data_IF_030168564796
#
_entry.id   IF_030168564796
#
_cell.length_a   1.000
_cell.length_b   1.000
_cell.length_c   1.000
_cell.angle_alpha   90.00
_cell.angle_beta   90.00
_cell.angle_gamma   90.00
#
_symmetry.space_group_name_H-M   'P 1'
#
loop_
_entity.id
_entity.type
_entity.pdbx_description
1 polymer ?
#
# COMPACT_ATOMS: atom_id res chain seq x y z
N UNK A 1 6.90 -17.47 7.44
CA UNK A 1 5.74 -17.20 6.82
C UNK A 1 6.09 -17.83 5.42
N UNK A 2 4.65 -18.46 4.94
CA UNK A 2 5.23 -18.64 3.26
C UNK A 2 5.14 -18.12 2.68
N UNK A 3 5.86 -17.97 1.31
CA UNK A 3 6.35 -17.02 0.43
C UNK A 3 4.68 -16.18 -0.63
N UNK A 4 3.40 -17.27 -0.22
CA UNK A 4 2.30 -16.46 -0.88
C UNK A 4 1.81 -15.78 0.07
N UNK A 5 1.76 -16.23 1.48
CA UNK A 5 1.53 -15.53 2.69
C UNK A 5 2.12 -14.39 2.85
N UNK A 6 3.32 -13.54 2.42
CA UNK A 6 4.00 -12.77 2.37
C UNK A 6 3.76 -12.03 0.87
N UNK A 7 2.99 -12.27 0.16
CA UNK A 7 2.47 -11.76 -1.64
C UNK A 7 1.26 -11.13 -1.03
N UNK A 8 0.40 -11.86 -0.60
CA UNK A 8 -1.14 -11.48 0.00
C UNK A 8 -0.90 -10.01 0.89
N UNK A 9 0.13 -10.38 2.19
CA UNK A 9 0.66 -9.14 3.13
C UNK A 9 1.06 -8.22 2.23
N UNK A 10 0.98 -8.14 1.56
CA UNK A 10 2.05 -6.99 0.88
C UNK A 10 1.17 -6.01 0.12
N UNK A 11 -0.07 -6.72 -0.66
CA UNK A 11 -0.99 -6.09 -0.93
C UNK A 11 -2.01 -5.38 0.00
N UNK A 12 -1.93 -5.48 1.31
CA UNK A 12 -2.57 -5.20 2.18
C UNK A 12 -1.97 -4.15 3.29
N UNK A 13 -0.77 -3.84 3.07
CA UNK A 13 0.39 -2.90 4.10
C UNK A 13 0.81 -1.55 4.03
N UNK A 14 -0.12 -1.18 2.92
CA UNK A 14 0.22 0.47 2.29
C UNK A 14 -0.91 1.18 3.31
N UNK A 15 -1.73 1.05 3.47
CA UNK A 15 -2.76 1.78 3.78
C UNK A 15 -2.00 2.97 5.02
N UNK A 16 -1.44 1.96 5.98
CA UNK A 16 -0.44 2.38 7.15
C UNK A 16 0.88 3.76 6.98
N UNK A 17 1.43 3.34 5.72
CA UNK A 17 3.15 4.32 5.60
C UNK A 17 2.43 5.58 5.70
N UNK A 18 0.99 5.82 5.61
CA UNK A 18 0.57 7.52 5.09
C UNK A 18 0.71 7.87 6.96
N UNK A 19 0.76 6.95 7.91
CA UNK A 19 0.60 7.76 9.28
C UNK A 19 2.38 7.66 9.74
N UNK A 20 3.26 7.20 9.80
CA UNK A 20 4.57 7.09 9.85
C UNK A 20 5.02 8.46 10.22
N UNK A 21 5.05 8.68 9.29
CA UNK A 21 5.36 10.25 8.76
C UNK A 21 5.25 11.74 10.04
N UNK A 22 4.22 11.29 10.71
CA UNK A 22 3.91 12.55 11.71
C UNK A 22 4.17 12.43 13.19
N UNK A 23 4.89 11.50 13.71
CA UNK A 23 5.49 11.43 14.67
C UNK A 23 7.18 12.50 14.82
N UNK A 24 7.88 12.73 13.89
CA UNK A 24 8.94 13.83 14.04
C UNK A 24 8.70 14.86 14.57
N UNK A 25 8.92 15.41 15.68
CA UNK A 25 9.39 16.58 16.28
C UNK A 25 8.40 17.02 17.20
N UNK A 26 9.18 16.89 18.66
CA UNK A 26 9.37 17.99 19.70
C UNK A 26 9.27 18.38 20.45
N UNK A 27 9.90 17.62 21.69
CA UNK A 27 10.01 17.16 23.03
C UNK A 27 11.38 18.09 23.54
N UNK A 28 11.30 19.46 23.84
CA UNK A 28 12.00 20.40 24.47
C UNK A 28 11.09 21.29 25.43
N UNK A 29 11.58 20.48 26.40
CA UNK A 29 10.59 20.93 28.00
C UNK A 29 11.47 21.62 29.26
N UNK A 30 11.96 22.81 28.38
CA UNK A 30 12.03 24.25 29.12
C UNK A 30 11.65 25.49 28.52
N UNK A 31 10.62 26.28 29.12
CA UNK A 31 10.73 27.35 29.92
C UNK A 31 9.09 27.53 29.90
N UNK A 32 8.47 27.59 31.16
CA UNK A 32 7.43 28.32 31.91
C UNK A 32 8.29 29.77 32.11
N UNK A 33 7.46 31.01 32.11
CA UNK A 33 7.10 31.62 33.31
C UNK A 33 6.28 33.17 31.74
N UNK A 34 4.90 33.18 32.33
CA UNK A 34 4.14 34.05 32.60
C UNK A 34 4.07 35.22 32.15
N UNK A 35 2.52 36.02 32.36
CA UNK A 35 2.02 37.14 32.39
C UNK A 35 2.11 38.21 30.91
N UNK A 36 0.70 38.20 30.69
CA UNK A 36 -0.31 39.33 30.10
C UNK A 36 -0.09 40.31 29.70
N UNK A 37 -1.20 40.96 28.87
CA UNK A 37 -1.50 42.44 28.75
C UNK A 37 -1.34 43.14 27.26
N UNK A 38 -2.38 43.17 26.37
CA UNK A 38 -3.08 44.06 25.76
C UNK A 38 -1.82 45.33 25.38
N UNK A 39 -1.44 45.63 23.71
CA UNK A 39 -2.83 46.55 23.16
C UNK A 39 -2.28 46.97 21.93
N UNK A 40 -3.20 47.37 20.71
CA UNK A 40 -3.75 47.86 19.74
C UNK A 40 -2.77 49.20 19.58
N UNK A 41 -2.18 49.21 18.33
CA UNK A 41 -2.19 50.32 17.43
C UNK A 41 -1.53 50.26 16.16
N UNK A 42 -2.42 50.84 15.41
CA UNK A 42 -2.20 51.11 13.66
C UNK A 42 -0.69 52.01 13.63
N UNK A 43 -0.41 51.72 11.95
CA UNK A 43 0.00 52.91 11.18
C UNK A 43 1.31 52.98 10.40
N UNK A 44 1.07 52.42 9.22
CA UNK A 44 1.87 53.64 7.87
C UNK A 44 2.91 53.54 7.58
N UNK A 45 2.91 52.97 6.54
CA UNK A 45 4.38 53.29 5.14
C UNK A 45 5.27 53.78 5.30
N UNK A 46 6.01 53.54 4.26
CA UNK A 46 6.84 53.97 3.45
C UNK A 46 7.80 53.00 2.67
N UNK A 47 7.92 52.76 1.57
CA UNK A 47 8.65 52.43 -0.08
C UNK A 47 10.33 52.70 0.26
N UNK A 48 11.09 52.19 -0.06
CA UNK A 48 12.49 51.83 -0.61
C UNK A 48 13.62 50.75 -1.40
N UNK A 49 12.98 50.98 -2.32
CA UNK A 49 14.04 49.60 -3.34
C UNK A 49 15.47 49.73 -2.77
N UNK A 50 16.29 48.15 -2.37
CA UNK A 50 17.02 47.91 -3.31
C UNK A 50 17.28 46.74 -3.77
N UNK A 51 17.80 46.52 -4.53
CA UNK A 51 18.11 45.18 -5.05
C UNK A 51 19.38 44.52 -4.38
N UNK A 52 19.28 43.33 -3.71
CA UNK A 52 21.25 42.88 -3.40
C UNK A 52 20.67 41.34 -4.12
N UNK A 53 22.09 40.83 -4.23
CA UNK A 53 21.99 39.86 -5.53
C UNK A 53 22.24 38.49 -3.98
N UNK A 54 21.62 37.73 -3.96
CA UNK A 54 21.73 36.51 -3.56
C UNK A 54 22.75 35.66 -3.74
N UNK A 55 23.97 35.43 -3.59
CA UNK A 55 24.99 34.46 -4.36
C UNK A 55 24.34 33.33 -3.62
N UNK A 56 24.01 32.08 -4.89
CA UNK A 56 24.01 30.77 -4.34
C UNK A 56 25.08 30.51 -3.67
N UNK A 57 25.26 29.64 -2.40
CA UNK A 57 26.19 28.55 -1.89
C UNK A 57 25.73 27.28 -2.14
N UNK A 58 26.74 27.10 -3.12
CA UNK A 58 26.60 25.40 -3.22
C UNK A 58 27.00 24.84 -1.69
N UNK A 59 26.30 24.30 -1.64
CA UNK A 59 26.07 23.15 -0.41
C UNK A 59 27.13 21.85 -1.26
N UNK A 60 28.21 21.79 -0.82
CA UNK A 60 28.66 20.62 -0.83
C UNK A 60 27.92 19.35 -0.64
N UNK A 61 27.75 18.26 -1.26
CA UNK A 61 27.36 17.11 -0.59
C UNK A 61 28.63 16.28 -0.21
N UNK A 62 29.05 16.22 1.11
CA UNK A 62 29.52 15.35 1.55
C UNK A 62 29.48 14.14 2.03
N UNK A 63 29.81 13.27 1.58
CA UNK A 63 29.20 12.18 1.86
C UNK A 63 29.38 11.86 3.60
N UNK A 64 28.23 11.98 4.10
CA UNK A 64 27.90 11.39 5.34
C UNK A 64 27.49 9.86 5.36
N UNK A 65 27.86 8.71 5.51
CA UNK A 65 27.82 7.45 5.89
C UNK A 65 27.11 7.62 7.47
N UNK A 66 25.89 7.98 7.05
CA UNK A 66 25.69 8.11 8.65
C UNK A 66 25.45 6.50 8.71
N UNK A 67 26.19 5.60 9.92
CA UNK A 67 25.52 4.53 10.40
C UNK A 67 24.31 4.43 11.05
N UNK A 68 23.73 5.15 10.71
CA UNK A 68 22.08 5.28 11.45
C UNK A 68 21.43 3.72 11.56
N UNK A 69 22.07 3.25 12.71
CA UNK A 69 20.97 1.78 12.94
C UNK A 69 20.17 1.89 12.76
N UNK A 70 18.95 1.54 11.75
CA UNK A 70 17.50 1.00 11.86
C UNK A 70 16.37 0.49 12.83
N UNK A 71 16.03 1.57 13.51
CA UNK A 71 15.13 1.11 14.54
C UNK A 71 14.35 0.39 14.88
N UNK A 72 14.03 -0.25 13.60
CA UNK A 72 13.09 -1.46 13.48
C UNK A 72 14.32 -3.04 13.10
N UNK A 73 15.46 -2.86 13.37
CA UNK A 73 16.48 -4.26 13.18
C UNK A 73 17.29 -4.29 12.44
N UNK A 74 18.15 -5.27 11.61
CA UNK A 74 18.30 -5.41 10.78
C UNK A 74 17.75 -5.34 9.37
N UNK A 75 18.25 -5.13 8.39
CA UNK A 75 18.12 -4.15 6.94
C UNK A 75 18.16 -5.42 6.07
N UNK A 76 17.48 -5.81 4.93
CA UNK A 76 18.11 -6.26 3.78
C UNK A 76 18.09 -5.14 2.50
N UNK A 77 18.86 -5.23 1.48
CA UNK A 77 19.22 -4.30 0.45
C UNK A 77 18.54 -5.00 -0.36
N UNK A 78 16.89 -4.22 -1.56
CA UNK A 78 16.53 -4.42 -2.18
C UNK A 78 17.08 -5.08 -3.60
N UNK A 79 18.18 -4.59 -3.68
CA UNK A 79 18.92 -4.55 -4.77
C UNK A 79 19.62 -5.90 -4.84
N UNK A 80 19.81 -6.80 -3.93
CA UNK A 80 20.57 -7.63 -3.56
C UNK A 80 20.13 -8.80 -4.45
N UNK A 81 18.86 -8.83 -4.33
CA UNK A 81 17.36 -9.52 -4.04
C UNK A 81 16.39 -9.89 -6.12
N UNK A 82 16.55 -8.47 -6.73
CA UNK A 82 15.56 -8.13 -7.80
C UNK A 82 16.52 -8.51 -8.97
N UNK A 83 16.22 -8.89 -10.39
CA UNK A 83 16.46 -9.01 -11.65
C UNK A 83 16.88 -8.34 -12.65
N UNK A 84 16.17 -7.05 -12.61
CA UNK A 84 16.17 -6.01 -13.40
C UNK A 84 15.21 -4.56 -12.00
N UNK A 85 15.73 -3.28 -12.76
CA UNK A 85 15.02 -1.82 -12.56
C UNK A 85 14.30 -1.34 -13.88
N UNK A 86 14.48 -2.30 -15.01
CA UNK A 86 13.76 -2.07 -16.33
C UNK A 86 12.58 -2.88 -16.17
N UNK A 87 11.33 -2.24 -16.02
CA UNK A 87 9.93 -2.64 -15.60
C UNK A 87 8.93 -2.38 -16.99
N UNK A 88 8.29 -3.87 -17.07
CA UNK A 88 6.82 -3.93 -18.13
C UNK A 88 5.85 -4.22 -17.45
N UNK A 89 4.93 -3.50 -16.27
CA UNK A 89 4.11 -4.19 -15.82
C UNK A 89 3.03 -4.07 -16.52
N UNK A 90 2.13 -5.45 -16.07
CA UNK A 90 0.97 -5.87 -16.42
C UNK A 90 -0.07 -5.24 -17.00
N UNK A 91 -0.57 -5.61 -18.31
CA UNK A 91 -0.63 -4.34 -19.05
C UNK A 91 -1.94 -5.36 -20.42
N UNK A 92 -3.53 -4.52 -20.17
CA UNK A 92 -3.96 -4.88 -20.99
C UNK A 92 -5.01 -3.96 -21.53
N UNK A 93 -5.81 -4.43 -22.61
CA UNK A 93 -6.91 -3.61 -23.13
C UNK A 93 -7.80 -4.85 -23.53
N UNK A 94 -9.36 -4.13 -22.38
CA UNK A 94 -10.76 -4.84 -22.94
C UNK A 94 -11.67 -4.34 -23.53
N UNK A 95 -12.06 -4.85 -24.80
CA UNK A 95 -13.13 -4.34 -25.66
C UNK A 95 -14.19 -4.96 -25.77
N UNK A 96 -15.52 -4.01 -25.58
CA UNK A 96 -16.67 -4.70 -26.18
C UNK A 96 -16.57 -5.09 -27.59
N UNK A 97 -17.22 -6.40 -27.92
CA UNK A 97 -17.10 -6.60 -28.70
C UNK A 97 -18.12 -6.24 -29.70
N UNK A 98 -19.37 -5.82 -29.23
CA UNK A 98 -20.63 -5.20 -29.60
C UNK A 98 -20.20 -3.93 -30.31
N UNK A 99 -20.28 -3.35 -29.41
CA UNK A 99 -19.78 -1.73 -29.68
C UNK A 99 -18.43 -1.12 -29.32
N UNK A 100 -17.45 -1.88 -29.84
CA UNK A 100 -15.91 -1.58 -29.83
C UNK A 100 -15.44 -0.71 -28.88
N UNK A 101 -16.01 -0.13 -27.66
CA UNK A 101 -16.03 0.55 -26.70
C UNK A 101 -14.57 -0.33 -25.50
N UNK A 102 -13.83 0.56 -25.43
CA UNK A 102 -12.69 -0.41 -24.89
C UNK A 102 -12.28 0.20 -23.59
N UNK A 103 -11.86 0.01 -22.05
CA UNK A 103 -10.47 0.63 -21.74
C UNK A 103 -9.31 -0.14 -21.40
N UNK A 104 -8.31 0.47 -20.56
CA UNK A 104 -7.03 -0.71 -19.60
C UNK A 104 -7.09 -0.70 -18.87
N UNK A 105 -6.48 -1.95 -18.61
CA UNK A 105 -6.26 -2.54 -17.12
C UNK A 105 -4.93 -2.71 -17.07
N UNK A 106 -4.42 -1.87 -15.72
CA UNK A 106 -2.55 -2.01 -15.60
C UNK A 106 -2.74 -2.84 -14.14
N UNK A 107 -1.90 -3.72 -13.92
CA UNK A 107 -1.46 -4.42 -12.93
C UNK A 107 -0.22 -3.59 -11.90
N UNK A 108 -0.91 -3.13 -10.90
CA UNK A 108 0.02 -1.88 -10.08
C UNK A 108 0.67 -3.18 -8.95
N UNK A 109 1.78 -2.21 -8.36
CA UNK A 109 2.40 -2.84 -7.07
C UNK A 109 2.63 -1.64 -6.23
N UNK A 110 2.22 -1.49 -4.51
CA UNK A 110 2.66 -0.38 -4.16
C UNK A 110 4.02 0.11 -3.27
N UNK A 111 4.57 -0.14 -3.85
CA UNK A 111 6.68 0.02 -3.62
C UNK A 111 7.31 -0.60 -4.56
N UNK A 112 8.41 0.39 -4.85
CA UNK A 112 9.50 -0.15 -6.31
C UNK A 112 10.42 0.34 -5.63
N UNK A 113 11.63 -0.43 -5.89
CA UNK A 113 13.13 -0.34 -5.57
C UNK A 113 13.32 1.08 -6.34
N UNK A 114 14.53 2.27 -5.60
CA UNK A 114 14.55 3.64 -6.00
C UNK A 114 15.64 3.84 -7.38
N UNK A 115 16.19 2.72 -7.73
CA UNK A 115 16.50 2.72 -8.88
C UNK A 115 14.93 2.79 -10.32
N UNK A 116 14.08 2.27 -10.04
CA UNK A 116 12.88 1.95 -11.10
C UNK A 116 13.01 3.26 -11.18
N UNK A 117 13.08 4.08 -12.57
CA UNK A 117 12.10 5.77 -12.50
C UNK A 117 11.87 6.26 -13.94
N UNK A 118 11.78 4.97 -15.05
CA UNK A 118 10.68 5.41 -16.07
C UNK A 118 9.58 4.36 -15.92
N UNK A 119 8.65 4.66 -16.51
CA UNK A 119 7.59 3.64 -17.00
C UNK A 119 7.73 3.51 -18.33
N UNK A 120 7.12 2.62 -19.30
CA UNK A 120 7.50 2.29 -20.45
C UNK A 120 6.75 2.74 -21.58
N UNK A 121 7.21 3.65 -22.50
CA UNK A 121 6.59 4.57 -23.52
C UNK A 121 4.91 4.59 -23.63
N UNK A 122 5.06 3.37 -23.86
CA UNK A 122 3.96 2.91 -24.74
C UNK A 122 2.60 2.41 -23.63
N UNK A 123 3.23 2.29 -22.44
CA UNK A 123 2.29 2.75 -20.94
C UNK A 123 2.00 4.22 -20.63
N UNK A 124 3.22 4.56 -21.10
CA UNK A 124 2.70 6.57 -21.02
C UNK A 124 1.92 6.85 -22.05
N UNK A 125 2.00 6.43 -23.30
CA UNK A 125 0.95 7.13 -24.11
C UNK A 125 -0.18 6.64 -24.21
N UNK A 126 -0.60 5.09 -23.51
CA UNK A 126 -2.04 5.05 -23.08
C UNK A 126 -2.54 6.02 -22.26
N UNK A 127 -1.75 6.15 -21.16
CA UNK A 127 -2.22 7.08 -19.97
C UNK A 127 -2.59 8.19 -20.21
N UNK A 128 -1.32 8.90 -21.08
CA UNK A 128 -2.01 10.04 -21.93
C UNK A 128 -3.00 10.28 -22.78
N UNK A 129 -3.47 8.86 -23.03
CA UNK A 129 -4.25 9.05 -24.26
C UNK A 129 -5.60 8.69 -23.60
N UNK A 130 -5.72 8.18 -22.08
CA UNK A 130 -6.98 8.51 -21.56
C UNK A 130 -7.33 10.27 -20.96
N UNK A 131 -8.72 10.09 -20.47
CA UNK A 131 -8.99 11.30 -19.41
C UNK A 131 -9.07 11.39 -18.16
N UNK A 132 -9.39 9.81 -17.55
CA UNK A 132 -9.29 9.27 -16.34
C UNK A 132 -8.60 8.14 -15.97
N UNK A 133 -7.96 8.47 -14.39
CA UNK A 133 -7.64 6.68 -14.48
C UNK A 133 -8.76 6.46 -13.05
N UNK A 134 -9.17 4.81 -12.95
CA UNK A 134 -9.47 4.44 -12.25
C UNK A 134 -8.72 3.81 -10.84
N UNK A 135 -8.94 3.78 -9.81
CA UNK A 135 -7.89 2.99 -8.60
C UNK A 135 -8.64 2.51 -8.08
N UNK A 136 -8.21 1.51 -7.44
CA UNK A 136 -8.65 0.56 -5.68
C UNK A 136 -9.16 1.44 -5.23
N UNK A 137 -8.40 2.54 -4.34
CA UNK A 137 -9.07 3.87 -3.84
C UNK A 137 -7.43 5.12 -3.77
N UNK A 138 -8.26 6.17 -3.75
CA UNK A 138 -6.74 7.63 -3.73
C UNK A 138 -6.48 7.22 -2.30
N UNK A 139 -5.01 6.01 -2.22
CA UNK A 139 -4.59 6.46 -0.83
C UNK A 139 -4.12 7.54 -0.52
N UNK A 140 -3.63 8.59 -1.51
CA UNK A 140 -2.94 9.98 -0.94
C UNK A 140 -4.09 10.87 -0.27
N UNK A 141 -5.19 10.58 -0.71
CA UNK A 141 -6.50 11.40 0.06
C UNK A 141 -6.10 10.81 1.95
N UNK A 142 -5.06 9.42 2.21
CA UNK A 142 -5.03 9.45 3.78
C UNK A 142 -3.90 10.16 4.30
N UNK A 143 -3.19 10.79 3.25
CA UNK A 143 -1.94 11.97 3.70
C UNK A 143 -2.52 13.27 3.76
N UNK A 144 -3.32 13.67 3.52
CA UNK A 144 -3.85 14.70 2.76
C UNK A 144 -5.29 15.48 3.40
N UNK A 145 -6.63 14.16 3.73
CA UNK A 145 -7.74 14.60 4.25
C UNK A 145 -8.17 13.56 5.76
N UNK A 146 -8.23 14.61 6.31
CA UNK A 146 -8.47 14.40 7.64
C UNK A 146 -9.96 13.08 8.00
N UNK A 147 -10.99 13.63 7.13
CA UNK A 147 -11.81 12.47 7.39
C UNK A 147 -11.62 11.11 6.90
N UNK A 148 -11.03 10.99 5.56
CA UNK A 148 -10.44 9.90 5.20
C UNK A 148 -9.38 9.15 6.33
N UNK A 149 -8.44 10.25 7.18
CA UNK A 149 -7.84 8.93 8.30
C UNK A 149 -8.88 9.13 9.43
N UNK A 150 -9.56 9.78 9.77
CA UNK A 150 -10.67 9.33 10.89
C UNK A 150 -11.48 8.16 9.97
N UNK A 151 -12.01 8.07 9.23
CA UNK A 151 -13.03 6.93 8.52
C UNK A 151 -11.77 5.77 8.59
N UNK A 152 -10.42 5.56 8.19
CA UNK A 152 -9.92 4.52 8.01
C UNK A 152 -9.03 4.32 9.31
N UNK A 153 -9.35 4.67 10.20
CA UNK A 153 -8.40 4.43 11.82
C UNK A 153 -10.21 3.84 12.50
N UNK A 154 -11.04 4.47 12.57
CA UNK A 154 -12.34 4.21 12.79
C UNK A 154 -12.53 2.89 12.18
N UNK A 155 -12.06 2.32 10.96
CA UNK A 155 -12.50 0.69 10.76
C UNK A 155 -11.58 -0.01 11.15
N UNK A 156 -10.59 0.29 11.70
CA UNK A 156 -9.56 -0.49 12.20
C UNK A 156 -9.60 -0.87 13.56
N UNK A 157 -10.80 -0.25 14.30
CA UNK A 157 -11.07 -0.50 16.04
C UNK A 157 -11.99 -1.18 15.72
N UNK A 158 -11.93 -2.35 16.82
CA UNK A 158 -13.17 -2.65 17.48
C UNK A 158 -14.65 -2.39 18.00
N UNK A 159 -15.42 -2.76 17.51
CA UNK A 159 -16.71 -1.47 17.37
C UNK A 159 -17.72 -2.07 18.62
N UNK A 160 -17.48 -3.39 19.14
CA UNK A 160 -17.98 -3.94 19.99
C UNK A 160 -17.68 -3.36 21.27
N UNK A 161 -16.20 -3.13 21.82
CA UNK A 161 -15.25 -2.42 22.90
C UNK A 161 -14.44 -2.99 23.35
N UNK A 162 -14.70 -4.58 22.53
CA UNK A 162 -13.57 -5.29 23.06
C UNK A 162 -12.09 -4.87 22.30
N UNK A 163 -10.47 -5.61 23.20
CA UNK A 163 -9.60 -5.08 22.97
C UNK A 163 -8.78 -6.26 21.98
N UNK A 164 -7.64 -5.96 21.25
CA UNK A 164 -7.02 -7.10 20.89
C UNK A 164 -6.69 -8.27 21.53
N UNK A 165 -6.57 -8.33 23.07
CA UNK A 165 -6.43 -9.17 23.82
C UNK A 165 -7.91 -10.48 23.84
N UNK A 166 -8.61 -9.80 23.29
CA UNK A 166 -10.09 -10.99 23.40
C UNK A 166 -10.00 -11.65 22.49
N UNK A 167 -8.67 -11.50 21.23
CA UNK A 167 -9.30 -11.84 19.91
C UNK A 167 -7.54 -12.50 20.11
N UNK A 168 -6.61 -12.74 20.53
CA UNK A 168 -5.33 -13.03 19.90
C UNK A 168 -5.41 -13.87 21.48
N UNK A 169 -4.61 -15.00 21.56
CA UNK A 169 -3.28 -15.68 22.23
C UNK A 169 -2.88 -14.63 23.40
N UNK A 170 -2.90 -14.89 24.78
CA UNK A 170 -2.00 -14.20 25.74
C UNK A 170 -0.44 -14.37 25.21
N UNK A 171 -0.30 -15.44 24.94
CA UNK A 171 1.31 -15.74 23.99
C UNK A 171 1.44 -15.37 23.06
N UNK A 172 0.95 -14.42 21.79
CA UNK A 172 1.48 -13.90 20.76
C UNK A 172 0.87 -12.40 20.99
N UNK A 173 -0.26 -11.88 22.21
CA UNK A 173 -0.26 -10.76 22.42
C UNK A 173 1.33 -10.52 23.34
N UNK A 174 1.66 -11.37 24.02
CA UNK A 174 2.78 -10.59 24.72
C UNK A 174 4.46 -10.39 23.66
N UNK A 175 4.18 -11.36 23.14
CA UNK A 175 5.18 -11.30 21.90
C UNK A 175 5.22 -10.21 21.19
N UNK A 176 4.23 -10.26 20.36
CA UNK A 176 3.67 -9.13 19.76
C UNK A 176 3.88 -7.54 20.59
N UNK A 177 3.48 -7.12 21.60
CA UNK A 177 3.73 -6.14 22.46
C UNK A 177 5.09 -6.07 22.61
N UNK A 178 5.77 -6.62 23.16
CA UNK A 178 7.23 -7.06 23.24
C UNK A 178 8.25 -6.69 21.94
N UNK A 179 7.68 -6.90 21.24
CA UNK A 179 8.38 -6.75 20.03
C UNK A 179 8.41 -4.72 19.57
N UNK A 180 6.87 -4.47 19.29
CA UNK A 180 6.52 -3.51 19.37
C UNK A 180 6.94 -2.21 20.43
N UNK A 181 7.11 -2.36 21.66
CA UNK A 181 7.85 -1.87 22.55
C UNK A 181 9.31 -1.73 22.51
N UNK A 182 10.05 -2.65 21.90
CA UNK A 182 11.05 -2.85 21.76
C UNK A 182 11.37 -1.60 20.59
N UNK A 183 10.62 -1.54 19.43
CA UNK A 183 11.06 -0.51 18.41
C UNK A 183 10.23 0.90 18.87
N UNK A 184 9.52 1.04 20.37
CA UNK A 184 9.08 2.17 20.27
C UNK A 184 7.67 2.82 19.74
N UNK A 185 6.89 1.49 19.18
CA UNK A 185 5.70 1.64 18.21
C UNK A 185 4.40 1.33 19.76
N UNK A 186 5.06 0.64 20.20
CA UNK A 186 3.75 0.33 21.14
C UNK A 186 3.54 1.41 22.33
N UNK A 187 1.94 1.37 22.21
CA UNK A 187 1.02 2.51 23.24
C UNK A 187 0.01 1.28 23.50
N UNK A 188 -0.89 1.69 25.17
CA UNK A 188 -1.70 1.34 25.27
C UNK A 188 -2.93 1.37 24.37
N UNK A 189 -3.03 2.50 23.38
CA UNK A 189 -4.55 2.94 22.20
C UNK A 189 -4.40 1.69 21.43
N UNK A 190 -2.67 1.09 21.31
CA UNK A 190 -2.57 0.16 20.22
C UNK A 190 -3.56 -1.33 20.55
N UNK A 191 -4.16 -1.57 21.61
CA UNK A 191 -4.90 -2.39 22.19
C UNK A 191 -6.08 -2.51 21.82
N UNK A 192 -6.59 -1.23 21.25
CA UNK A 192 -7.83 -0.98 20.83
C UNK A 192 -8.02 -1.05 18.98
N UNK A 193 -7.11 -1.34 18.55
CA UNK A 193 -7.34 -1.81 17.01
C UNK A 193 -7.51 -3.22 16.77
N UNK A 194 -7.78 -3.14 16.08
CA UNK A 194 -8.27 -4.97 14.98
C UNK A 194 -7.18 -5.53 15.36
N UNK A 195 -6.98 -6.96 15.16
CA UNK A 195 -5.82 -7.73 14.80
C UNK A 195 -5.20 -7.43 13.18
N UNK A 196 -6.17 -6.69 12.45
CA UNK A 196 -5.85 -6.61 10.91
C UNK A 196 -4.80 -5.72 10.73
N UNK A 197 -5.11 -4.36 11.76
CA UNK A 197 -4.09 -3.09 12.08
C UNK A 197 -2.80 -3.57 12.77
N UNK A 198 -3.37 -4.50 13.59
CA UNK A 198 -1.71 -5.37 13.99
C UNK A 198 -0.85 -6.23 12.97
N UNK A 199 -1.43 -6.89 12.36
CA UNK A 199 -0.86 -7.59 11.28
C UNK A 199 -0.13 -6.09 10.18
N UNK A 200 -0.79 -5.73 9.56
CA UNK A 200 -0.84 -4.74 8.91
C UNK A 200 0.65 -3.45 9.47
N UNK A 201 0.70 -3.39 10.82
CA UNK A 201 1.76 -3.14 11.33
C UNK A 201 3.06 -3.13 11.53
N UNK A 202 3.17 -4.67 11.76
CA UNK A 202 4.29 -5.64 11.47
C UNK A 202 5.06 -5.76 10.09
N UNK A 203 3.84 -6.13 9.21
CA UNK A 203 3.95 -5.90 7.40
C UNK A 203 4.89 -4.32 7.19
N UNK A 204 4.70 -2.97 7.64
CA UNK A 204 4.80 -1.86 7.10
C UNK A 204 6.44 -2.38 8.20
N UNK A 205 6.77 -2.26 8.99
CA UNK A 205 8.05 -2.43 9.61
C UNK A 205 8.79 -3.16 9.00
N UNK A 206 8.45 -4.79 8.62
CA UNK A 206 9.10 -4.90 7.56
C UNK A 206 9.29 -4.64 6.46
N UNK A 207 8.69 -3.92 5.37
CA UNK A 207 8.84 -3.06 4.63
C UNK A 207 9.51 -2.31 4.56
N UNK A 208 9.74 -1.33 5.83
CA UNK A 208 10.70 -0.05 6.38
C UNK A 208 12.41 -0.79 6.72
N UNK A 209 12.19 -1.80 6.39
CA UNK A 209 13.63 -2.69 6.90
C UNK A 209 14.15 -3.00 5.34
N UNK A 210 13.99 -3.24 4.32
CA UNK A 210 14.28 -3.01 3.15
C UNK A 210 14.48 -1.72 2.57
N UNK A 211 15.90 -1.88 2.67
CA UNK A 211 17.09 -0.52 2.40
C UNK A 211 16.93 -0.71 0.29
N UNK A 212 16.78 0.76 -0.09
CA UNK A 212 16.60 0.72 -1.50
C UNK A 212 15.60 0.80 -1.96
N UNK A 213 14.66 0.95 -0.80
CA UNK A 213 13.14 0.87 -1.67
C UNK A 213 12.36 2.17 -1.04
N UNK A 214 11.65 2.82 -2.28
CA UNK A 214 10.43 3.67 -2.56
C UNK A 214 9.33 3.53 -1.92
N UNK A 215 8.93 3.90 -1.39
CA UNK A 215 7.38 3.96 -0.29
C UNK A 215 6.29 4.02 -1.11
N UNK A 216 6.78 5.19 -3.05
CA UNK A 216 5.57 5.58 -3.99
C UNK A 216 5.86 4.22 -4.53
N UNK A 217 4.88 3.60 -4.94
CA UNK A 217 4.72 2.56 -6.07
C UNK A 217 4.04 3.15 -7.54
N UNK A 218 3.34 1.69 -8.35
CA UNK A 218 2.76 2.48 -9.18
C UNK A 218 1.24 3.32 -8.94
N UNK A 219 0.59 2.42 -8.08
CA UNK A 219 -0.26 3.26 -7.80
C UNK A 219 -0.68 5.03 -7.47
N UNK A 220 0.45 5.35 -6.43
CA UNK A 220 0.60 7.04 -5.69
C UNK A 220 1.18 7.83 -7.13
N UNK A 221 2.21 6.95 -8.02
CA UNK A 221 2.84 7.52 -9.17
C UNK A 221 1.67 8.26 -9.88
N UNK A 222 0.85 7.01 -10.14
CA UNK A 222 -0.15 7.74 -11.45
C UNK A 222 -1.19 8.55 -10.42
N UNK A 223 -1.43 8.59 -9.86
CA UNK A 223 -2.10 8.87 -8.83
C UNK A 223 -1.65 10.86 -8.53
N UNK A 224 -0.62 10.95 -8.04
CA UNK A 224 0.16 11.85 -7.73
C UNK A 224 0.38 12.75 -9.44
N UNK A 225 0.76 11.95 -11.29
CA UNK A 225 0.49 12.03 -12.03
C UNK A 225 -0.64 12.62 -12.61
N UNK A 226 -1.79 12.15 -12.61
CA UNK A 226 -3.17 12.68 -12.65
C UNK A 226 -3.67 13.85 -12.52
N UNK A 227 -3.48 14.31 -10.96
CA UNK A 227 -3.47 15.25 -10.18
C UNK A 227 -2.88 16.78 -10.87
N UNK A 228 -1.75 16.40 -10.99
CA UNK A 228 -0.36 17.53 -11.73
C UNK A 228 -0.93 17.53 -13.34
N UNK A 229 -2.11 16.28 -13.89
CA UNK A 229 -1.96 16.77 -15.91
C UNK A 229 -3.76 16.99 -15.43
N UNK A 230 -4.53 16.99 -14.00
CA UNK A 230 -5.97 17.55 -14.16
C UNK A 230 -6.96 16.43 -14.20
N UNK A 231 -6.51 15.14 -14.67
CA UNK A 231 -7.38 14.04 -15.35
C UNK A 231 -8.23 13.63 -14.09
N UNK A 232 -9.35 12.71 -13.98
CA UNK A 232 -10.06 12.92 -13.16
C UNK A 232 -9.75 11.49 -12.17
N UNK A 233 -9.79 11.32 -10.71
CA UNK A 233 -9.19 10.00 -10.70
C UNK A 233 -10.53 9.41 -9.96
N UNK A 234 -11.09 8.37 -10.17
CA UNK A 234 -12.13 7.09 -10.05
C UNK A 234 -11.79 6.43 -9.29
N UNK A 235 -12.17 6.76 -7.72
CA UNK A 235 -12.41 5.53 -6.69
C UNK A 235 -13.25 4.13 -7.13
N UNK A 236 -12.99 2.97 -7.59
CA UNK A 236 -13.67 1.51 -7.81
C UNK A 236 -14.30 1.65 -6.56
N UNK A 237 -13.32 1.39 -5.48
CA UNK A 237 -13.89 0.85 -3.91
C UNK A 237 -13.96 2.21 -2.98
N UNK A 238 -14.84 1.94 -2.08
CA UNK A 238 -15.06 3.03 -0.62
C UNK A 238 -14.15 2.91 0.31
N UNK A 239 -13.76 3.71 1.31
CA UNK A 239 -12.14 3.07 2.25
C UNK A 239 -12.90 1.91 3.37
N UNK A 240 -14.41 1.82 3.09
CA UNK A 240 -14.95 1.14 4.27
C UNK A 240 -14.87 -0.60 3.48
N UNK A 241 -14.82 -0.75 2.29
CA UNK A 241 -14.41 -2.04 1.99
C UNK A 241 -12.55 -2.50 1.77
N UNK A 242 -12.25 -1.50 1.71
CA UNK A 242 -10.56 -1.72 1.84
C UNK A 242 -10.18 -2.15 3.19
N UNK A 243 -11.14 -1.37 4.21
CA UNK A 243 -11.08 -1.71 6.22
C UNK A 243 -11.25 -3.13 6.05
N UNK A 244 -12.72 -3.01 5.22
CA UNK A 244 -13.31 -4.59 5.75
C UNK A 244 -12.17 -5.67 5.16
N UNK A 245 -11.48 -5.36 4.07
CA UNK A 245 -10.47 -6.34 3.69
C UNK A 245 -9.23 -6.42 4.34
N UNK A 246 -8.96 -5.13 5.52
CA UNK A 246 -7.71 -5.40 5.77
C UNK A 246 -8.23 -6.02 7.00
N UNK A 247 -9.25 -6.36 8.03
CA UNK A 247 -10.01 -7.02 9.00
C UNK A 247 -10.35 -8.39 8.78
N UNK A 248 -10.76 -9.22 7.68
CA UNK A 248 -11.34 -10.14 6.82
C UNK A 248 -10.59 -11.40 7.66
N UNK A 249 -9.55 -11.01 8.70
CA UNK A 249 -8.72 -12.35 9.78
C UNK A 249 -10.13 -12.69 10.61
N UNK A 250 -10.07 -14.20 10.43
CA UNK A 250 -10.95 -14.65 12.14
C UNK A 250 -9.89 -14.85 13.23
N UNK A 251 -10.24 -14.69 14.35
CA UNK A 251 -9.49 -14.76 15.30
C UNK A 251 -8.40 -15.69 15.57
N UNK A 252 -8.45 -16.92 14.60
CA UNK A 252 -7.96 -18.05 15.19
C UNK A 252 -6.58 -17.43 13.95
N UNK A 253 -7.17 -17.23 12.50
CA UNK A 253 -6.03 -16.82 11.65
C UNK A 253 -5.18 -16.08 12.15
N UNK A 254 -5.88 -14.94 12.72
CA UNK A 254 -5.22 -13.64 13.09
C UNK A 254 -3.87 -13.99 14.34
N UNK A 255 -4.24 -14.85 15.09
CA UNK A 255 -3.52 -15.16 15.80
C UNK A 255 -1.93 -15.76 15.32
N UNK A 256 -2.76 -16.89 14.72
CA UNK A 256 -1.40 -17.39 13.77
C UNK A 256 -0.56 -16.84 13.44
N UNK A 257 -1.42 -15.47 12.11
CA UNK A 257 -0.47 -14.70 11.45
C UNK A 257 0.55 -14.15 12.41
N UNK A 258 -0.03 -13.43 13.33
CA UNK A 258 1.06 -12.41 14.10
C UNK A 258 2.00 -13.17 15.01
N UNK A 259 1.78 -14.58 15.36
CA UNK A 259 2.86 -15.18 16.01
C UNK A 259 3.94 -15.61 14.77
N UNK A 260 3.34 -16.36 13.80
CA UNK A 260 4.10 -16.17 12.22
C UNK A 260 5.06 -15.27 12.03
N UNK A 261 4.97 -14.14 12.05
CA UNK A 261 5.39 -13.02 11.57
C UNK A 261 6.35 -12.07 12.59
N UNK A 262 5.98 -12.63 14.29
CA UNK A 262 6.91 -12.40 15.28
C UNK A 262 7.93 -13.14 15.32
N UNK A 263 7.99 -14.50 14.88
CA UNK A 263 8.77 -15.63 15.13
C UNK A 263 9.79 -15.40 13.81
N UNK A 264 9.25 -15.19 12.80
CA UNK A 264 10.23 -15.06 11.49
C UNK A 264 10.56 -13.30 11.23
N UNK A 265 9.99 -12.50 12.26
CA UNK A 265 10.83 -11.23 12.06
C UNK A 265 11.83 -10.73 11.99
N UNK A 266 12.92 -11.29 12.43
CA UNK A 266 13.87 -11.87 12.32
C UNK A 266 14.77 -11.78 11.08
N UNK A 267 13.74 -12.26 9.93
CA UNK A 267 14.60 -13.53 8.87
C UNK A 267 14.03 -12.43 7.91
N UNK A 268 14.66 -10.90 7.30
CA UNK A 268 14.56 -10.09 6.37
C UNK A 268 15.09 -10.54 5.16
N UNK A 269 16.21 -11.23 5.01
CA UNK A 269 16.47 -11.44 3.92
C UNK A 269 15.29 -12.83 3.09
N UNK A 270 14.99 -14.02 4.08
CA UNK A 270 13.82 -13.93 3.48
C UNK A 270 12.41 -13.56 3.10
N UNK A 271 11.99 -12.17 3.84
CA UNK A 271 11.08 -11.36 3.41
C UNK A 271 11.69 -10.50 2.10
N UNK A 272 12.64 -10.17 1.84
CA UNK A 272 13.26 -9.44 0.97
C UNK A 272 12.99 -10.20 -0.35
N UNK A 273 13.53 -11.37 -0.17
CA UNK A 273 13.85 -12.71 -1.47
C UNK A 273 12.26 -12.93 -1.77
N UNK A 274 11.33 -12.67 -0.70
CA UNK A 274 9.60 -13.25 -1.15
C UNK A 274 8.99 -11.98 -2.00
N UNK A 275 9.48 -10.77 -1.28
CA UNK A 275 9.44 -9.55 -1.85
C UNK A 275 9.65 -9.35 -3.62
N UNK A 276 10.79 -9.47 -3.57
CA UNK A 276 11.47 -9.61 -4.89
C UNK A 276 10.87 -10.62 -6.13
N UNK A 277 10.38 -11.44 -5.64
CA UNK A 277 9.81 -12.79 -6.35
C UNK A 277 8.64 -11.95 -7.00
N UNK A 278 7.92 -11.53 -6.33
CA UNK A 278 6.51 -10.77 -6.72
C UNK A 278 7.35 -9.21 -7.83
N UNK A 279 7.78 -8.87 -7.41
CA UNK A 279 8.67 -7.39 -8.12
C UNK A 279 9.45 -7.80 -9.29
N UNK A 280 9.50 -9.34 -9.49
CA UNK A 280 9.98 -9.85 -10.70
C UNK A 280 9.69 -10.12 -11.56
N UNK A 281 8.46 -10.95 -11.01
CA UNK A 281 7.08 -11.47 -11.56
C UNK A 281 6.49 -9.70 -12.53
N UNK A 282 6.13 -9.09 -11.46
CA UNK A 282 5.32 -8.14 -12.53
C UNK A 282 6.15 -6.97 -13.19
N UNK A 283 7.89 -6.60 -13.11
CA UNK A 283 8.45 -5.98 -13.94
C UNK A 283 8.62 -6.90 -15.19
N UNK A 284 8.50 -8.31 -15.42
CA UNK A 284 8.67 -8.56 -16.28
C UNK A 284 6.86 -8.90 -17.21
N UNK A 285 5.80 -8.17 -16.91
CA UNK A 285 4.68 -8.59 -17.43
C UNK A 285 3.69 -9.33 -16.98
N UNK A 286 3.97 -10.55 -15.49
CA UNK A 286 3.47 -11.27 -15.23
C UNK A 286 2.37 -10.54 -14.16
N UNK A 287 0.99 -10.59 -15.08
CA UNK A 287 -0.34 -10.99 -14.30
C UNK A 287 -0.42 -11.51 -13.38
N UNK A 288 -0.15 -12.60 -13.44
CA UNK A 288 -0.63 -13.95 -12.97
C UNK A 288 0.64 -14.10 -11.52
N UNK A 289 0.48 -13.55 -10.45
CA UNK A 289 1.37 -14.13 -9.88
C UNK A 289 0.39 -14.98 -8.89
N UNK A 290 1.23 -16.27 -8.50
CA UNK A 290 0.84 -17.59 -8.27
C UNK A 290 0.84 -17.42 -6.62
N UNK A 291 -0.53 -16.96 -6.33
CA UNK A 291 -1.43 -16.97 -5.38
C UNK A 291 -1.59 -18.53 -5.82
N UNK A 292 -0.57 -19.68 -4.69
CA UNK A 292 -0.68 -20.82 -4.89
C UNK A 292 -1.31 -21.42 -3.22
N UNK A 293 -2.95 -21.14 -3.36
CA UNK A 293 -3.81 -21.45 -2.50
C UNK A 293 -2.99 -23.56 -2.00
N UNK A 294 -3.42 -23.94 -2.81
CA UNK A 294 -2.69 -25.62 -2.08
C UNK A 294 -1.90 -25.43 -1.90
N UNK A 295 -0.61 -24.62 -2.16
CA UNK A 295 0.77 -24.62 -0.80
C UNK A 295 0.46 -24.16 -0.08
N UNK A 296 -0.11 -23.06 0.00
CA UNK A 296 -0.59 -22.70 1.25
C UNK A 296 -1.58 -23.79 2.58
N UNK A 297 -2.08 -23.86 1.42
CA UNK A 297 -3.27 -25.23 2.60
C UNK A 297 -2.46 -25.75 3.02
N UNK A 298 -1.92 -26.69 2.18
CA UNK A 298 -0.59 -27.88 2.44
C UNK A 298 0.23 -27.29 4.17
N UNK A 299 0.79 -26.04 4.10
CA UNK A 299 1.67 -25.95 5.00
C UNK A 299 0.98 -24.98 6.14
N UNK A 300 -0.72 -24.85 6.14
CA UNK A 300 -1.62 -24.77 7.41
C UNK A 300 -1.77 -25.33 8.25
N UNK A 301 -2.14 -25.44 8.95
CA UNK A 301 -2.74 -26.35 10.36
C UNK A 301 -4.24 -26.76 10.01
N UNK A 302 -4.42 -27.77 9.86
CA UNK A 302 -6.00 -28.43 8.86
C UNK A 302 -6.84 -27.58 9.82
N UNK A 303 -7.08 -26.74 10.99
CA UNK A 303 -8.02 -26.54 11.47
C UNK A 303 -8.15 -24.37 10.98
N UNK A 304 -7.02 -24.21 10.47
CA UNK A 304 -6.67 -22.92 10.02
C UNK A 304 -7.65 -23.02 8.25
N UNK A 305 -7.32 -23.74 7.74
CA UNK A 305 -7.17 -23.94 6.32
C UNK A 305 -8.67 -23.40 6.42
N UNK A 306 -10.19 -23.63 6.75
CA UNK A 306 -11.25 -23.03 6.20
C UNK A 306 -11.25 -21.46 6.57
N UNK A 307 -10.51 -21.03 7.77
CA UNK A 307 -10.27 -19.92 7.90
C UNK A 307 -9.35 -18.79 6.67
N UNK A 308 -8.73 -19.76 6.11
CA UNK A 308 -7.95 -19.07 5.21
C UNK A 308 -8.35 -18.70 3.89
N UNK A 309 -8.82 -20.02 3.45
CA UNK A 309 -9.89 -19.82 1.86
C UNK A 309 -11.24 -18.82 2.48
N UNK A 310 -11.99 -18.39 3.54
CA UNK A 310 -13.10 -17.63 4.21
C UNK A 310 -11.71 -16.30 3.92
N UNK A 311 -10.46 -15.61 4.28
CA UNK A 311 -9.67 -14.73 3.91
C UNK A 311 -9.64 -14.35 2.71
N UNK A 312 -8.97 -15.09 2.10
CA UNK A 312 -9.33 -15.18 0.62
C UNK A 312 -9.67 -14.50 -0.36
N UNK A 313 -11.44 -15.31 -0.05
CA UNK A 313 -12.00 -15.28 -0.62
C UNK A 313 -13.07 -13.42 -0.87
N UNK A 314 -12.58 -13.12 0.37
CA UNK A 314 -12.70 -11.59 0.99
C UNK A 314 -12.13 -10.73 0.31
N UNK A 315 -10.55 -11.09 0.13
CA UNK A 315 -9.24 -9.76 -0.37
C UNK A 315 -9.35 -9.78 -1.74
N UNK A 316 -10.10 -10.82 -1.93
CA UNK A 316 -9.60 -11.23 -3.84
C UNK A 316 -11.08 -11.29 -4.26
N UNK A 317 -11.65 -12.79 -4.29
CA UNK A 317 -12.47 -13.05 -5.06
C UNK A 317 -13.66 -12.33 -5.56
N UNK A 318 -14.39 -11.95 -4.17
CA UNK A 318 -15.51 -10.87 -3.69
C UNK A 318 -15.01 -9.43 -4.45
N UNK A 319 -13.26 -9.38 -4.49
CA UNK A 319 -12.90 -7.42 -4.88
C UNK A 319 -12.82 -7.69 -6.03
N UNK A 320 -12.66 -8.74 -6.76
CA UNK A 320 -11.90 -9.25 -8.07
C UNK A 320 -13.66 -9.17 -9.08
N UNK A 321 -14.75 -10.10 -8.69
CA UNK A 321 -16.31 -9.78 -9.05
C UNK A 321 -16.60 -8.18 -9.14
N UNK A 322 -16.58 -7.74 -8.10
CA UNK A 322 -17.24 -6.07 -8.19
C UNK A 322 -16.19 -5.36 -8.56
N UNK A 323 -14.54 -5.31 -8.71
CA UNK A 323 -13.61 -4.75 -10.17
C UNK A 323 -14.44 -5.06 -11.02
N UNK A 324 -14.62 -6.16 -11.18
CA UNK A 324 -14.78 -6.72 -12.97
C UNK A 324 -16.09 -6.04 -13.18
N UNK A 325 -17.11 -5.97 -12.39
CA UNK A 325 -18.49 -5.29 -12.69
C UNK A 325 -18.64 -4.14 -12.95
N UNK A 326 -17.59 -2.93 -11.79
CA UNK A 326 -17.28 -1.69 -12.21
C UNK A 326 -16.51 -1.66 -13.47
N UNK A 327 -15.52 -2.26 -13.83
CA UNK A 327 -14.74 -1.68 -15.31
C UNK A 327 -15.59 -2.27 -16.18
N UNK A 328 -16.53 -3.68 -16.60
CA UNK A 328 -17.48 -4.01 -17.59
C UNK A 328 -18.45 -2.75 -17.23
N UNK A 329 -18.92 -2.12 -16.21
CA UNK A 329 -19.88 -0.60 -16.50
C UNK A 329 -18.87 0.81 -17.11
N UNK A 330 -17.82 0.64 -16.90
CA UNK A 330 -17.10 1.98 -17.23
C UNK A 330 -17.03 1.72 -18.94
N UNK A 331 -17.03 0.37 -19.30
CA UNK A 331 -16.65 0.14 -21.25
C UNK A 331 -18.35 0.28 -21.66
N UNK A 332 -19.22 0.01 -20.82
CA UNK A 332 -21.01 0.29 -21.42
C UNK A 332 -21.02 1.64 -21.32
N UNK A 333 -20.55 2.63 -20.91
CA UNK A 333 -20.81 4.20 -20.39
C UNK A 333 -19.67 4.71 -21.42
N UNK A 334 -18.79 3.89 -21.60
CA UNK A 334 -17.39 4.69 -23.36
C UNK A 334 -16.59 5.33 -22.33
N UNK A 335 -16.24 5.02 -20.95
CA UNK A 335 -15.53 5.72 -20.49
C UNK A 335 -14.01 5.31 -21.12
N UNK A 336 -13.01 6.44 -21.40
CA UNK A 336 -11.71 6.60 -21.80
C UNK A 336 -10.95 6.93 -20.63
N UNK A 337 -10.62 5.40 -19.78
CA UNK A 337 -9.75 5.24 -18.60
C UNK A 337 -9.08 4.25 -18.42
N UNK A 338 -7.66 4.55 -17.69
CA UNK A 338 -6.76 3.39 -17.47
C UNK A 338 -6.97 2.73 -15.88
N UNK A 339 -7.78 1.41 -15.96
CA UNK A 339 -8.01 1.05 -14.66
C UNK A 339 -7.03 0.37 -14.23
N UNK A 340 -6.79 0.65 -12.71
CA UNK A 340 -5.45 0.19 -12.11
C UNK A 340 -5.79 -0.38 -10.77
N UNK A 341 -5.66 -1.59 -10.48
CA UNK A 341 -5.61 -2.45 -9.38
C UNK A 341 -4.50 -3.32 -8.91
N UNK A 342 -4.36 -3.28 -7.76
CA UNK A 342 -2.74 -4.49 -7.21
C UNK A 342 -2.79 -5.75 -8.27
N UNK A 343 -1.79 -6.21 -8.73
CA UNK A 343 -1.47 -7.07 -9.60
C UNK A 343 -2.16 -8.51 -9.58
N UNK A 344 -2.20 -8.67 -7.90
CA UNK A 344 -3.31 -9.70 -7.22
C UNK A 344 -4.28 -10.06 -7.74
N UNK A 345 -4.96 -8.60 -7.93
CA UNK A 345 -6.07 -8.83 -8.61
C UNK A 345 -7.07 -9.05 -10.26
N UNK A 346 -5.22 -9.61 -10.42
CA UNK A 346 -4.89 -10.01 -12.04
C UNK A 346 -5.00 -11.75 -12.05
N UNK A 347 -4.51 -12.26 -10.74
CA UNK A 347 -3.74 -13.66 -10.75
C UNK A 347 -5.10 -14.57 -10.80
N UNK A 348 -4.85 -16.08 -11.15
CA UNK A 348 -5.80 -16.96 -11.78
C UNK A 348 -7.04 -16.90 -12.24
N UNK A 349 -7.88 -17.84 -11.99
CA UNK A 349 -9.30 -17.68 -13.19
C UNK A 349 -10.27 -16.74 -12.26
N UNK A 350 -10.15 -16.30 -11.17
CA UNK A 350 -10.75 -15.57 -10.60
C UNK A 350 -10.23 -13.79 -10.76
N UNK A 351 -9.28 -13.75 -11.48
CA UNK A 351 -9.07 -12.35 -12.24
C UNK A 351 -9.35 -11.83 -12.61
N UNK A 352 -9.44 -10.73 -12.73
CA UNK A 352 -10.89 -9.29 -13.01
C UNK A 352 -10.55 -9.83 -14.62
N UNK A 353 -9.38 -9.57 -15.55
CA UNK A 353 -9.36 -9.60 -16.83
C UNK A 353 -10.06 -11.18 -17.17
N UNK A 354 -9.97 -12.28 -16.36
CA UNK A 354 -10.61 -13.51 -16.66
C UNK A 354 -12.27 -13.70 -16.23
N UNK A 355 -12.24 -12.86 -15.17
CA UNK A 355 -13.56 -12.32 -14.89
C UNK A 355 -14.28 -11.76 -16.40
N UNK A 356 -13.89 -10.53 -16.48
CA UNK A 356 -14.34 -10.56 -18.00
C UNK A 356 -14.13 -10.75 -19.04
N UNK A 357 -13.42 -11.56 -19.68
CA UNK A 357 -13.07 -12.77 -20.80
C UNK A 357 -14.80 -13.59 -20.47
N UNK A 358 -14.87 -14.05 -19.08
CA UNK A 358 -16.02 -14.78 -19.13
C UNK A 358 -17.51 -14.05 -18.85
N UNK A 359 -17.10 -12.73 -19.11
CA UNK A 359 -18.31 -11.71 -19.40
C UNK A 359 -18.91 -11.41 -20.63
N UNK A 360 -17.43 -12.13 -21.76
CA UNK A 360 -17.79 -11.77 -23.38
C UNK A 360 -16.74 -11.14 -23.76
N UNK A 361 -16.25 -9.92 -23.16
CA UNK A 361 -15.46 -9.29 -23.52
C UNK A 361 -14.21 -9.61 -24.42
N UNK A 362 -13.27 -9.14 -25.02
CA UNK A 362 -12.41 -9.34 -25.36
C UNK A 362 -10.70 -8.61 -24.92
N UNK A 363 -10.49 -9.83 -24.33
CA UNK A 363 -9.13 -8.88 -23.46
C UNK A 363 -7.91 -9.63 -24.25
N UNK A 364 -7.41 -8.60 -24.32
CA UNK A 364 -6.04 -8.59 -25.03
C UNK A 364 -4.67 -8.05 -24.37
N UNK A 365 -3.72 -8.72 -23.80
CA UNK A 365 -3.04 -8.75 -22.95
C UNK A 365 -1.63 -8.04 -23.90
N UNK A 366 -0.96 -6.51 -23.80
CA UNK A 366 -0.23 -5.99 -24.13
C UNK A 366 0.73 -6.08 -23.84
N UNK A 367 1.22 -6.13 -22.59
CA UNK A 367 2.87 -6.61 -21.63
C UNK A 367 2.53 -7.80 -20.46
#
# INVERSE_FOLDING_TARGET
MNKNQVIVAITAAMMSLSFVSCSDKSNDPSSRESSSETNISESTNATGSTEESAEVTKVNEENDSDNSVNPYGETADINDFIDTTDIVPPLWKVTDPDSGNSIYLLGTIHMLPKDVSDYPSDLMDIYNGCDSIAVEYDITALSTDVNAQMEYLNGMIYKDGSTIKEHISVETYNKAKEYFDSIGAYSEMLDQYTAGYWINQLQTVMLLRLENMNLSGTDTYFISKAKEDGKEIINIEELSMQTEALNAYSDDYADFNISEMIDNINDINDFAESYSELYNMWAKGSGDIPIDMETDLEELPDDLKDDYEAYVNIILDDRNQYMAEKASSYIKEDKNCLFMVGTAHYSGTTGVDDLLEKMGYAVEKLS
#
